data_IF_174614002324
#
_entry.id   IF_174614002324
#
_cell.length_a   1.000
_cell.length_b   1.000
_cell.length_c   1.000
_cell.angle_alpha   90.00
_cell.angle_beta   90.00
_cell.angle_gamma   90.00
#
_symmetry.space_group_name_H-M   'P 1'
#
loop_
_entity.id
_entity.type
_entity.pdbx_description
1 polymer ?
#
# COMPACT_ATOMS: atom_id res chain seq x y z
N UNK A 1 27.72 16.30 2.74
CA UNK A 1 26.99 15.67 2.46
C UNK A 1 27.67 13.97 3.31
N UNK A 2 26.39 13.38 3.78
CA UNK A 2 26.61 12.47 4.72
C UNK A 2 27.41 11.03 4.48
N UNK A 3 26.79 10.96 3.58
CA UNK A 3 27.70 9.79 2.44
C UNK A 3 26.97 10.06 0.74
N UNK A 4 27.43 9.19 -0.06
CA UNK A 4 27.60 9.33 -1.41
C UNK A 4 27.25 8.11 -2.06
N UNK A 5 26.58 7.67 -2.57
CA UNK A 5 26.04 6.22 -3.08
C UNK A 5 27.19 6.10 -4.34
N UNK A 6 27.12 6.94 -5.39
CA UNK A 6 28.02 7.07 -6.13
C UNK A 6 29.51 6.43 -5.92
N UNK A 7 29.79 6.48 -4.71
CA UNK A 7 30.91 6.23 -3.93
C UNK A 7 31.17 4.92 -3.12
N UNK A 8 29.72 4.74 -2.81
CA UNK A 8 29.43 3.60 -2.13
C UNK A 8 30.35 2.42 -2.26
N UNK A 9 30.76 1.52 -1.24
CA UNK A 9 31.63 0.18 -1.29
C UNK A 9 30.70 -1.11 -2.03
N UNK A 10 31.23 -1.61 -2.66
CA UNK A 10 30.35 -2.94 -3.58
C UNK A 10 29.73 -3.65 -2.58
N UNK A 11 29.75 -3.98 -0.84
CA UNK A 11 28.42 -4.65 -0.10
C UNK A 11 27.70 -3.94 0.17
N UNK A 12 27.98 -2.41 -0.10
CA UNK A 12 26.53 -1.56 0.02
C UNK A 12 25.76 -1.27 -0.94
N UNK A 13 26.19 -1.36 -2.36
CA UNK A 13 25.55 -1.53 -3.80
C UNK A 13 24.69 -2.78 -3.71
N UNK A 14 25.86 -4.33 -2.97
CA UNK A 14 24.88 -5.07 -3.10
C UNK A 14 23.37 -5.15 -1.82
N UNK A 15 23.55 -4.76 -0.48
CA UNK A 15 22.69 -4.59 0.42
C UNK A 15 21.42 -3.55 0.16
N UNK A 16 21.90 -2.97 -0.99
CA UNK A 16 20.70 -1.51 -1.39
C UNK A 16 20.25 -2.40 -2.28
N UNK A 17 20.97 -2.58 -3.38
CA UNK A 17 19.72 -3.49 -4.90
C UNK A 17 19.08 -4.85 -4.47
N UNK A 18 19.48 -5.75 -3.13
CA UNK A 18 18.65 -6.74 -3.11
C UNK A 18 17.37 -5.98 -2.15
N UNK A 19 17.90 -4.98 -1.01
CA UNK A 19 16.64 -4.60 -0.50
C UNK A 19 15.61 -4.23 -1.44
N UNK A 20 16.17 -3.16 -2.26
CA UNK A 20 14.62 -2.55 -3.11
C UNK A 20 14.53 -3.76 -4.37
N UNK A 21 15.28 -4.88 -4.41
CA UNK A 21 14.67 -5.72 -5.30
C UNK A 21 13.31 -6.88 -4.76
N UNK A 22 13.55 -7.13 -3.41
CA UNK A 22 12.86 -7.40 -2.78
C UNK A 22 11.71 -6.70 -1.91
N UNK A 23 11.91 -5.28 -2.16
CA UNK A 23 10.85 -4.53 -1.42
C UNK A 23 9.79 -4.01 -2.82
N UNK A 24 10.29 -4.06 -3.92
CA UNK A 24 9.98 -3.81 -5.34
C UNK A 24 9.25 -5.55 -5.99
N UNK A 25 9.15 -6.19 -5.77
CA UNK A 25 9.17 -7.54 -5.90
C UNK A 25 7.57 -7.73 -4.84
N UNK A 26 7.86 -7.30 -3.50
CA UNK A 26 6.81 -7.11 -2.41
C UNK A 26 5.69 -5.78 -2.88
N UNK A 27 5.99 -4.56 -3.63
CA UNK A 27 5.04 -4.01 -4.01
C UNK A 27 4.48 -4.71 -5.28
N UNK A 28 4.89 -5.66 -6.57
CA UNK A 28 4.53 -5.56 -6.94
C UNK A 28 2.73 -6.97 -6.89
N UNK A 29 3.49 -7.56 -5.91
CA UNK A 29 2.61 -8.62 -4.85
C UNK A 29 1.57 -7.47 -4.31
N UNK A 30 1.55 -6.79 -3.92
CA UNK A 30 0.76 -5.48 -3.25
C UNK A 30 -0.16 -4.92 -4.29
N UNK A 31 0.51 -4.58 -5.57
CA UNK A 31 -0.77 -3.91 -6.57
C UNK A 31 -1.53 -5.58 -6.70
N UNK A 32 -1.06 -6.23 -7.10
CA UNK A 32 -1.91 -7.62 -7.83
C UNK A 32 -2.96 -8.23 -6.67
N UNK A 33 -2.54 -8.00 -4.85
CA UNK A 33 -3.61 -8.38 -4.38
C UNK A 33 -4.77 -6.88 -4.26
N UNK A 34 -4.28 -6.02 -3.97
CA UNK A 34 -5.14 -4.79 -4.32
C UNK A 34 -6.04 -5.01 -5.60
N UNK A 35 -5.84 -5.60 -7.03
CA UNK A 35 -6.07 -5.70 -8.22
C UNK A 35 -7.36 -7.29 -7.80
N UNK A 36 -6.88 -8.04 -6.64
CA UNK A 36 -7.99 -8.98 -7.20
C UNK A 36 -9.09 -8.64 -5.82
N UNK A 37 -8.56 -8.15 -4.78
CA UNK A 37 -9.95 -7.72 -3.78
C UNK A 37 -10.30 -6.33 -3.65
N UNK A 38 -9.55 -4.87 -3.81
CA UNK A 38 -10.17 -3.64 -3.80
C UNK A 38 -10.54 -2.71 -5.19
N UNK A 39 -9.59 -3.39 -6.17
CA UNK A 39 -9.51 -2.28 -7.58
C UNK A 39 -8.62 -1.24 -7.76
N UNK A 40 -8.49 -0.35 -8.35
CA UNK A 40 -7.82 0.62 -8.78
C UNK A 40 -9.12 1.39 -9.45
N UNK A 41 -10.17 1.64 -8.78
CA UNK A 41 -11.61 2.79 -9.02
C UNK A 41 -11.80 3.02 -7.57
N UNK A 42 -12.10 4.73 -7.33
CA UNK A 42 -12.68 5.00 -6.04
C UNK A 42 -13.90 4.35 -5.81
N UNK A 43 -14.31 3.82 -6.88
CA UNK A 43 -15.92 3.19 -6.81
C UNK A 43 -15.94 1.76 -6.00
N UNK A 44 -14.83 0.73 -6.61
CA UNK A 44 -14.43 -0.78 -5.77
C UNK A 44 -13.74 -0.31 -4.40
N UNK A 45 -12.88 0.86 -4.51
CA UNK A 45 -12.23 0.87 -3.40
C UNK A 45 -13.72 1.02 -2.00
N UNK A 46 -14.59 1.70 -2.26
CA UNK A 46 -15.82 2.31 -1.49
C UNK A 46 -16.44 1.24 -1.64
N UNK A 47 -16.68 0.34 -2.36
CA UNK A 47 -17.21 -0.77 -1.94
C UNK A 47 -16.70 -1.99 -0.94
N UNK A 48 -15.56 -1.88 -1.13
CA UNK A 48 -14.68 -3.05 -0.22
C UNK A 48 -14.38 -2.67 1.05
N UNK A 49 -14.69 -1.27 1.54
CA UNK A 49 -13.91 -0.32 2.36
C UNK A 49 -15.53 0.42 2.74
N UNK A 50 -16.30 0.68 2.47
CA UNK A 50 -18.05 1.66 2.88
C UNK A 50 -18.45 0.48 3.90
N UNK A 51 -19.06 1.35 4.20
CA UNK A 51 -20.17 1.01 5.67
C UNK A 51 -21.28 0.29 4.60
N UNK A 52 -21.30 0.44 3.87
CA UNK A 52 -22.92 -0.45 2.99
C UNK A 52 -22.22 -2.10 3.22
N UNK A 53 -21.06 -2.35 3.48
CA UNK A 53 -20.77 -3.83 3.74
C UNK A 53 -20.84 -4.44 5.26
N UNK A 54 -21.47 -3.16 6.20
CA UNK A 54 -21.44 -3.81 7.12
C UNK A 54 -22.90 -4.10 7.47
N UNK A 55 -23.37 -4.76 6.90
CA UNK A 55 -24.74 -5.31 6.57
C UNK A 55 -24.99 -5.89 8.09
N UNK A 56 -25.46 -6.08 8.61
CA UNK A 56 -25.36 -6.71 10.32
C UNK A 56 -26.00 -7.71 9.51
N UNK A 57 -25.62 -9.37 9.37
CA UNK A 57 -25.97 -10.43 9.50
C UNK A 57 -27.21 -10.77 10.47
N UNK A 58 -27.96 -9.73 11.19
CA UNK A 58 -28.92 -9.91 11.76
C UNK A 58 -29.66 -11.32 11.95
N UNK A 59 -28.72 -12.41 12.28
CA UNK A 59 -29.34 -13.71 12.58
C UNK A 59 -30.59 -13.37 13.24
N UNK A 60 -32.14 -12.83 12.58
CA UNK A 60 -33.14 -13.19 12.60
C UNK A 60 -33.26 -14.58 12.65
N UNK A 61 -33.21 -15.04 13.55
CA UNK A 61 -34.29 -16.52 14.29
C UNK A 61 -35.49 -16.43 13.79
N UNK A 62 -35.49 -17.72 12.72
CA UNK A 62 -36.78 -17.75 11.73
C UNK A 62 -37.80 -18.01 12.94
N UNK A 63 -39.00 -17.09 12.67
CA UNK A 63 -39.99 -17.84 13.98
C UNK A 63 -40.40 -19.06 13.81
N UNK A 64 -40.85 -20.18 14.88
CA UNK A 64 -41.03 -21.22 15.27
C UNK A 64 -42.09 -21.54 13.61
N UNK A 65 -42.19 -21.04 13.10
CA UNK A 65 -43.29 -21.31 11.93
C UNK A 65 -42.29 -22.19 10.33
N UNK A 66 -40.91 -21.63 10.78
CA UNK A 66 -40.17 -21.21 9.38
C UNK A 66 -39.80 -23.05 8.96
N UNK A 67 -40.27 -23.35 7.96
CA UNK A 67 -40.04 -24.89 7.11
C UNK A 67 -39.06 -24.04 6.63
N UNK A 68 -37.30 -25.70 7.07
CA UNK A 68 -36.15 -25.62 6.90
C UNK A 68 -36.53 -26.21 5.15
N UNK A 69 -36.31 -25.76 4.03
CA UNK A 69 -36.08 -26.35 3.01
C UNK A 69 -34.93 -26.47 2.54
N UNK A 70 -33.78 -27.14 1.91
CA UNK A 70 -33.15 -27.81 1.54
C UNK A 70 -33.13 -27.25 -0.05
N UNK A 71 -32.58 -26.41 -0.84
CA UNK A 71 -32.70 -26.10 -1.85
C UNK A 71 -31.35 -25.93 -2.54
N UNK A 72 -30.64 -27.14 -3.99
CA UNK A 72 -29.64 -27.32 -4.12
C UNK A 72 -29.38 -26.05 -4.83
N UNK A 73 -28.52 -25.44 -4.28
CA UNK A 73 -27.45 -23.72 -4.64
C UNK A 73 -26.73 -24.08 -5.91
N UNK A 74 -26.59 -23.50 -6.99
CA UNK A 74 -25.41 -24.01 -8.08
C UNK A 74 -24.25 -22.95 -8.00
N UNK A 75 -23.03 -23.09 -8.32
CA UNK A 75 -22.16 -22.20 -8.51
C UNK A 75 -22.52 -21.07 -9.25
N UNK A 76 -23.06 -21.52 -10.29
CA UNK A 76 -23.78 -20.63 -10.90
C UNK A 76 -24.91 -19.17 -10.37
N UNK A 77 -25.14 -19.52 -9.36
CA UNK A 77 -26.36 -18.80 -8.35
C UNK A 77 -25.53 -18.30 -7.21
N UNK A 78 -24.12 -18.59 -7.14
CA UNK A 78 -23.34 -17.80 -5.91
C UNK A 78 -22.92 -16.90 -6.44
N UNK A 79 -23.24 -15.66 -6.61
CA UNK A 79 -22.79 -14.73 -6.72
C UNK A 79 -21.24 -14.13 -6.51
N UNK A 80 -20.24 -13.52 -7.40
CA UNK A 80 -19.07 -13.40 -6.50
C UNK A 80 -19.15 -12.57 -5.13
N UNK A 81 -18.24 -13.87 -4.55
CA UNK A 81 -18.14 -13.22 -2.85
C UNK A 81 -17.29 -11.65 -3.03
N UNK A 82 -17.86 -10.54 -2.67
CA UNK A 82 -17.60 -9.33 -2.28
C UNK A 82 -16.85 -9.48 -1.51
N UNK A 83 -15.32 -9.34 -1.34
CA UNK A 83 -14.32 -9.09 -0.05
C UNK A 83 -14.78 -7.71 0.57
N UNK A 84 -15.02 -7.74 1.68
CA UNK A 84 -15.31 -6.83 2.49
C UNK A 84 -14.66 -6.47 3.91
N UNK A 85 -14.11 -6.06 4.09
CA UNK A 85 -13.64 -5.31 5.00
C UNK A 85 -14.17 -4.45 6.54
N UNK A 86 -14.43 -5.26 7.46
CA UNK A 86 -15.05 -4.85 8.72
C UNK A 86 -14.34 -3.58 9.28
N UNK A 87 -14.31 -3.02 10.35
CA UNK A 87 -13.70 -2.21 11.02
C UNK A 87 -12.42 -3.08 12.01
N UNK A 88 -12.49 -4.09 12.46
CA UNK A 88 -11.88 -5.24 13.38
C UNK A 88 -10.60 -5.56 12.21
N UNK A 89 -10.99 -5.97 11.13
CA UNK A 89 -9.66 -5.96 10.41
C UNK A 89 -9.25 -5.42 9.90
N UNK A 90 -9.35 -3.59 9.62
CA UNK A 90 -9.33 -2.44 9.38
C UNK A 90 -8.22 -1.96 10.66
N UNK A 91 -8.68 -2.46 11.66
CA UNK A 91 -7.63 -2.40 12.93
C UNK A 91 -6.51 -2.86 12.70
N UNK A 92 -6.62 -4.15 12.63
CA UNK A 92 -5.81 -5.44 12.68
C UNK A 92 -4.53 -4.97 11.38
N UNK A 93 -4.99 -4.51 10.43
CA UNK A 93 -4.50 -4.30 9.12
C UNK A 93 -3.73 -3.13 9.38
N UNK A 94 -3.81 -1.70 10.03
CA UNK A 94 -3.68 -0.70 9.90
C UNK A 94 -2.44 -1.22 11.36
N UNK A 95 -2.70 -1.78 12.50
CA UNK A 95 -1.75 -1.83 13.26
C UNK A 95 -0.55 -3.05 13.24
N UNK A 96 -0.71 -3.86 12.35
CA UNK A 96 0.21 -4.54 11.84
C UNK A 96 1.25 -3.74 10.15
N UNK A 97 0.57 -3.25 9.27
CA UNK A 97 1.01 -2.69 8.60
C UNK A 97 1.67 -1.13 8.63
N UNK A 98 1.37 -0.52 9.25
CA UNK A 98 1.35 0.91 9.11
C UNK A 98 3.21 1.11 10.60
N UNK A 99 3.10 0.34 10.87
CA UNK A 99 4.50 0.29 12.02
C UNK A 99 5.86 -0.75 10.78
N UNK A 100 5.43 -1.39 10.00
CA UNK A 100 6.22 -2.07 8.83
C UNK A 100 6.68 -0.86 7.64
N UNK A 101 5.42 -0.30 7.40
CA UNK A 101 5.44 1.31 6.04
C UNK A 101 6.31 1.73 6.49
N UNK A 102 6.93 2.02 8.31
CA UNK A 102 7.28 3.55 8.78
C UNK A 102 8.88 2.74 9.12
N UNK A 103 9.12 1.42 9.03
CA UNK A 103 10.51 0.52 8.42
C UNK A 103 10.83 0.96 7.14
N UNK A 104 9.93 0.62 6.46
CA UNK A 104 10.64 0.53 4.92
C UNK A 104 10.88 1.92 4.41
N UNK A 105 9.75 3.11 4.85
CA UNK A 105 10.19 4.70 4.46
C UNK A 105 11.67 4.72 5.40
N UNK A 106 11.97 4.48 6.07
CA UNK A 106 13.36 4.69 6.81
C UNK A 106 13.84 4.19 6.54
N UNK A 107 14.41 3.10 5.95
CA UNK A 107 15.19 2.38 5.11
C UNK A 107 15.15 3.32 3.73
N UNK A 108 14.08 3.30 2.65
CA UNK A 108 14.16 4.05 2.14
C UNK A 108 14.73 5.62 1.63
N UNK A 109 14.45 6.20 3.14
CA UNK A 109 14.88 7.57 3.55
C UNK A 109 16.37 7.60 3.66
N UNK A 110 16.99 6.16 4.17
CA UNK A 110 18.24 6.31 4.39
C UNK A 110 19.07 6.40 3.21
N UNK A 111 18.55 5.61 2.10
CA UNK A 111 18.81 5.71 0.52
C UNK A 111 18.70 7.23 0.23
N UNK A 112 17.76 7.75 0.36
CA UNK A 112 17.46 8.82 -0.49
C UNK A 112 18.60 10.23 0.15
N UNK A 113 19.14 9.49 0.82
CA UNK A 113 19.96 10.60 2.16
C UNK A 113 21.52 10.57 1.66
N UNK A 114 21.63 9.45 0.52
CA UNK A 114 22.82 9.17 0.21
C UNK A 114 22.95 9.33 -1.43
N UNK A 115 21.28 10.37 -2.14
CA UNK A 115 21.57 10.24 -3.85
C UNK A 115 21.90 11.57 -3.90
N UNK A 116 22.96 11.63 -4.79
CA UNK A 116 23.36 12.95 -5.55
C UNK A 116 22.20 13.57 -5.99
N UNK A 117 21.12 13.83 -5.35
CA UNK A 117 20.08 15.55 -6.00
C UNK A 117 20.10 16.29 -4.92
N UNK A 118 19.66 17.90 -5.44
CA UNK A 118 19.35 18.35 -4.74
C UNK A 118 18.75 18.64 -3.64
N UNK A 119 19.30 19.42 -1.97
CA UNK A 119 18.85 19.02 -1.14
C UNK A 119 16.89 19.51 -0.42
N UNK A 120 16.32 20.09 -1.50
CA UNK A 120 14.64 20.06 -1.60
C UNK A 120 14.06 18.47 -2.11
N UNK A 121 14.52 18.47 -3.08
CA UNK A 121 14.33 17.50 -3.64
C UNK A 121 14.27 15.90 -2.94
N UNK A 122 15.56 15.58 -2.28
CA UNK A 122 15.65 14.55 -1.34
C UNK A 122 14.84 14.75 0.03
N UNK A 123 14.36 15.89 0.27
CA UNK A 123 13.28 15.97 1.79
C UNK A 123 11.57 15.63 1.06
N UNK A 124 11.78 16.43 -0.01
CA UNK A 124 10.34 16.20 -0.95
C UNK A 124 10.24 14.49 -0.87
N UNK A 125 10.95 13.36 -0.67
CA UNK A 125 11.42 12.09 -1.60
C UNK A 125 11.11 11.58 0.37
N UNK A 126 11.69 11.98 1.01
CA UNK A 126 11.59 11.80 2.13
C UNK A 126 10.04 11.79 2.76
N UNK A 127 9.74 12.91 2.54
CA UNK A 127 8.17 13.42 3.26
C UNK A 127 7.24 12.70 2.44
N UNK A 128 7.18 11.82 1.36
CA UNK A 128 6.29 11.33 0.24
C UNK A 128 6.51 9.89 0.83
N UNK A 129 7.31 9.50 1.29
CA UNK A 129 7.82 7.68 1.77
C UNK A 129 6.81 7.89 3.19
N UNK A 130 6.87 8.97 3.91
CA UNK A 130 6.20 8.83 5.17
C UNK A 130 4.64 9.27 4.99
N UNK A 131 4.57 10.17 4.53
CA UNK A 131 2.83 10.74 4.09
C UNK A 131 2.12 10.08 3.19
N UNK A 132 2.77 9.01 2.34
CA UNK A 132 1.82 8.16 1.42
C UNK A 132 1.13 6.91 2.60
N UNK A 133 1.73 6.22 3.30
CA UNK A 133 1.13 5.48 3.51
C UNK A 133 0.08 5.83 4.96
N UNK A 134 0.05 7.24 5.07
CA UNK A 134 -1.02 7.15 6.12
C UNK A 134 -1.83 8.13 5.19
N UNK A 135 -1.48 8.69 3.94
CA UNK A 135 -2.99 8.58 3.49
C UNK A 135 -3.86 7.98 2.71
N UNK A 136 -2.94 6.63 2.31
CA UNK A 136 -3.56 5.48 2.35
C UNK A 136 -4.32 4.96 3.00
N UNK A 137 -4.08 4.46 4.48
CA UNK A 137 -4.91 4.45 5.60
C UNK A 137 -6.05 5.36 6.91
N UNK A 138 -5.68 6.60 6.37
CA UNK A 138 -6.35 7.52 6.04
C UNK A 138 -7.47 7.57 5.59
N UNK A 139 -7.55 7.41 4.28
CA UNK A 139 -8.53 7.29 2.91
C UNK A 139 -9.09 6.22 3.57
N UNK A 140 -8.84 4.99 3.38
CA UNK A 140 -9.48 3.39 3.98
C UNK A 140 -10.56 4.12 5.24
N UNK A 141 -10.25 5.03 6.53
CA UNK A 141 -10.30 4.89 7.25
C UNK A 141 -11.76 5.80 7.34
N UNK A 142 -11.62 7.10 6.60
CA UNK A 142 -12.61 8.37 5.91
C UNK A 142 -13.37 7.52 5.38
N UNK A 143 -13.16 6.30 4.54
CA UNK A 143 -14.49 5.90 3.43
C UNK A 143 -15.30 5.21 4.39
N UNK A 144 -14.71 4.39 5.26
CA UNK A 144 -15.36 3.65 6.18
C UNK A 144 -16.07 4.74 7.37
N UNK A 145 -15.86 5.85 7.85
CA UNK A 145 -16.39 6.39 9.02
C UNK A 145 -16.99 7.60 8.57
N UNK A 146 -16.85 8.15 7.11
CA UNK A 146 -17.32 9.45 7.19
C UNK A 146 -17.81 9.27 5.70
N UNK A 147 -17.37 8.58 4.28
CA UNK A 147 -18.28 8.86 3.20
C UNK A 147 -17.38 8.11 2.32
N UNK A 148 -18.05 7.10 1.19
CA UNK A 148 -17.53 6.27 0.27
C UNK A 148 -16.75 7.35 -0.72
N UNK A 149 -16.79 8.70 -0.70
CA UNK A 149 -16.09 9.68 -1.62
C UNK A 149 -14.89 9.91 -1.14
N UNK A 150 -14.22 9.18 0.26
CA UNK A 150 -13.17 9.24 0.35
C UNK A 150 -11.97 8.34 -0.53
N UNK A 151 -12.56 7.49 -0.73
CA UNK A 151 -11.98 6.20 -1.77
C UNK A 151 -10.84 6.65 -2.55
N UNK A 152 -10.74 7.97 -2.64
CA UNK A 152 -9.72 8.68 -3.93
C UNK A 152 -8.32 8.99 -2.95
N UNK A 153 -8.82 9.11 -1.97
CA UNK A 153 -7.34 9.42 -1.02
C UNK A 153 -6.75 7.82 -0.78
N UNK A 154 -7.26 6.83 -0.74
CA UNK A 154 -6.78 5.59 -0.44
C UNK A 154 -5.77 5.24 -1.69
N UNK A 155 -6.68 5.56 -2.84
CA UNK A 155 -5.80 5.46 -4.37
C UNK A 155 -4.37 6.23 -4.14
N UNK A 156 -4.79 7.62 -3.96
CA UNK A 156 -3.72 8.62 -4.03
C UNK A 156 -2.55 8.26 -2.84
N UNK A 157 -2.62 7.50 -2.09
CA UNK A 157 -1.90 7.11 -1.01
C UNK A 157 -1.20 6.28 -1.74
N UNK A 158 -1.99 4.72 -1.97
CA UNK A 158 -1.07 3.75 -2.89
C UNK A 158 -0.20 4.42 -4.03
N UNK A 159 -0.69 5.03 -4.88
CA UNK A 159 0.05 5.89 -6.04
C UNK A 159 1.23 6.62 -5.57
N UNK A 160 1.33 7.38 -4.99
CA UNK A 160 2.04 8.09 -3.86
C UNK A 160 3.08 7.21 -3.71
N UNK A 161 3.03 5.93 -2.74
CA UNK A 161 3.87 4.76 -1.88
C UNK A 161 4.91 4.15 -3.35
N UNK A 162 3.72 4.11 -4.48
CA UNK A 162 4.53 3.73 -5.48
C UNK A 162 5.16 4.36 -5.85
N UNK A 163 5.24 5.52 -6.31
CA UNK A 163 6.18 6.46 -6.74
C UNK A 163 7.25 6.73 -6.29
N UNK A 164 7.05 7.10 -4.58
CA UNK A 164 8.13 7.49 -3.94
C UNK A 164 9.49 6.24 -3.82
N UNK A 165 8.81 4.54 -4.08
CA UNK A 165 9.96 3.85 -3.85
C UNK A 165 10.40 3.90 -5.22
N UNK A 166 9.34 3.77 -7.13
CA UNK A 166 10.02 3.96 -8.20
C UNK A 166 11.12 5.35 -8.00
N UNK A 167 11.26 6.11 -7.62
CA UNK A 167 12.32 7.56 -7.64
C UNK A 167 13.14 6.97 -6.93
N UNK A 168 13.08 6.67 -5.73
CA UNK A 168 14.42 6.23 -5.25
C UNK A 168 15.06 4.89 -5.46
N UNK A 169 14.30 4.01 -5.93
CA UNK A 169 14.90 2.69 -6.68
C UNK A 169 15.86 2.95 -8.14
N UNK A 170 14.90 3.85 -8.71
CA UNK A 170 15.40 4.32 -10.24
C UNK A 170 16.99 5.20 -9.90
N UNK A 171 16.47 6.19 -9.28
CA UNK A 171 17.75 7.18 -8.73
C UNK A 171 19.25 6.34 -8.46
N UNK A 172 18.92 5.31 -6.97
CA UNK A 172 19.98 4.56 -6.44
C UNK A 172 20.40 3.66 -7.55
N UNK A 173 19.65 2.94 -8.02
CA UNK A 173 20.37 1.93 -8.95
C UNK A 173 20.95 2.53 -10.23
N UNK A 174 20.23 3.34 -10.67
CA UNK A 174 21.14 4.54 -11.74
C UNK A 174 22.84 4.97 -10.79
N UNK A 175 22.64 5.44 -10.31
CA UNK A 175 23.63 6.21 -9.51
C UNK A 175 24.88 5.00 -9.30
N UNK A 176 24.36 3.84 -8.47
CA UNK A 176 25.21 3.18 -8.13
C UNK A 176 26.20 2.66 -9.40
N UNK A 177 25.03 1.92 -10.43
CA UNK A 177 25.75 0.71 -11.34
C UNK A 177 26.27 1.67 -12.31
N UNK A 178 25.27 2.82 -12.79
CA UNK A 178 24.92 3.36 -14.16
C UNK A 178 25.60 4.90 -14.04
N UNK A 179 25.87 5.71 -13.31
CA UNK A 179 25.97 7.12 -13.44
C UNK A 179 27.20 7.13 -13.60
N UNK A 180 27.96 7.79 -14.45
CA UNK A 180 29.25 8.81 -14.02
C UNK A 180 29.97 9.00 -12.84
N UNK A 181 31.12 8.55 -12.45
CA UNK A 181 31.97 8.95 -11.18
C UNK A 181 32.30 10.65 -11.60
N UNK A 182 31.67 11.69 -11.11
CA UNK A 182 32.24 12.99 -11.38
C UNK A 182 33.47 13.21 -10.38
N UNK A 183 34.26 13.33 -10.56
CA UNK A 183 35.78 13.33 -10.01
C UNK A 183 35.03 14.18 -9.39
N UNK A 184 35.93 14.70 -7.86
CA UNK A 184 35.56 15.65 -7.02
C UNK A 184 35.87 16.53 -7.03
#
# INVERSE_FOLDING_TARGET
MLYDLRHSDLRVRWLVTLLLATLGTSYLFGAWMVALYAGFSPHKVAETYGPAGEAVMAMQMPPDTTIVAERPVSMAEMGEEMHHVDKDLLVQDTHVHMPMYAVIAACLSVIALGLAIPRWAGLAIIAILFAAPWLDFAGMWLTKLASPGFAFVTLAGGWAMALGYTIVAALAMWQMWLGRKTNP
#
